data_IF_859917771342
#
_entry.id   IF_859917771342
#
_cell.length_a   1.000
_cell.length_b   1.000
_cell.length_c   1.000
_cell.angle_alpha   90.00
_cell.angle_beta   90.00
_cell.angle_gamma   90.00
#
_symmetry.space_group_name_H-M   'P 1'
#
loop_
_entity.id
_entity.type
_entity.pdbx_description
1 polymer ?
#
# COMPACT_ATOMS: atom_id res chain seq x y z
N UNK A 1 6.61 12.23 6.03
CA UNK A 1 7.45 10.45 6.40
C UNK A 1 7.36 9.79 5.34
N UNK A 2 8.61 8.86 5.20
CA UNK A 2 9.03 8.16 3.71
C UNK A 2 8.52 6.54 4.13
N UNK A 3 7.87 5.82 3.94
CA UNK A 3 7.31 4.70 4.25
C UNK A 3 8.45 3.58 3.86
N UNK A 4 9.49 4.10 3.18
CA UNK A 4 10.79 2.74 2.90
C UNK A 4 11.55 2.89 4.38
N UNK A 5 11.19 3.26 5.39
CA UNK A 5 12.21 4.09 6.67
C UNK A 5 11.32 3.02 7.58
N UNK A 6 9.75 2.56 7.38
CA UNK A 6 9.49 1.94 8.39
C UNK A 6 9.78 0.63 8.40
N UNK A 7 10.25 0.00 10.19
CA UNK A 7 10.68 -1.19 10.06
C UNK A 7 9.64 -2.32 10.18
N UNK A 8 8.73 -2.30 8.79
CA UNK A 8 7.57 -3.21 8.31
C UNK A 8 8.02 -4.60 7.34
N UNK A 9 9.52 -4.63 7.12
CA UNK A 9 9.87 -5.62 6.33
C UNK A 9 10.18 -7.01 7.48
N UNK A 10 8.93 -8.32 6.76
CA UNK A 10 9.27 -9.31 7.53
C UNK A 10 7.76 -9.50 8.49
N UNK A 11 7.51 -8.19 8.08
CA UNK A 11 5.60 -8.76 9.24
C UNK A 11 4.71 -9.24 8.03
N UNK A 12 4.07 -9.81 9.24
CA UNK A 12 2.89 -10.43 8.38
C UNK A 12 1.60 -9.98 8.27
N UNK A 13 1.18 -9.65 7.17
CA UNK A 13 -0.37 -8.68 6.70
C UNK A 13 -1.38 -9.60 7.18
N UNK A 14 -1.98 -9.69 8.27
CA UNK A 14 -3.56 -10.24 9.25
C UNK A 14 -4.62 -9.79 8.36
N UNK A 15 -4.30 -8.22 7.44
CA UNK A 15 -5.74 -8.05 7.01
C UNK A 15 -5.41 -6.48 6.19
N UNK A 16 -6.11 -6.28 5.26
CA UNK A 16 -6.13 -4.91 4.54
C UNK A 16 -7.93 -4.59 4.81
N UNK A 17 -8.17 -3.27 5.27
CA UNK A 17 -9.57 -2.72 5.77
C UNK A 17 -9.31 -1.35 5.21
N UNK A 18 -10.52 -1.23 4.14
CA UNK A 18 -10.57 -0.09 3.19
C UNK A 18 -12.07 0.89 3.82
N UNK A 19 -11.48 2.09 4.47
CA UNK A 19 -12.82 2.76 4.97
C UNK A 19 -13.25 3.89 4.22
N UNK A 20 -14.04 3.80 3.08
CA UNK A 20 -14.10 4.35 2.10
C UNK A 20 -14.70 5.73 2.19
N UNK A 21 -15.61 6.35 3.58
CA UNK A 21 -15.82 7.30 4.02
C UNK A 21 -14.77 7.98 4.58
N UNK A 22 -13.33 7.63 4.85
CA UNK A 22 -12.56 8.64 5.66
C UNK A 22 -11.17 8.30 4.17
N UNK A 23 -11.64 8.20 3.66
CA UNK A 23 -10.34 7.60 2.27
C UNK A 23 -9.26 6.94 2.97
N UNK A 24 -9.60 5.92 3.71
CA UNK A 24 -8.14 5.64 4.68
C UNK A 24 -8.14 3.66 3.86
N UNK A 25 -7.06 3.79 3.98
CA UNK A 25 -6.70 2.17 3.60
C UNK A 25 -5.77 1.61 4.88
N UNK A 26 -5.91 0.58 5.54
CA UNK A 26 -5.21 0.47 7.11
C UNK A 26 -5.00 -1.20 6.64
N UNK A 27 -3.66 -1.13 6.83
CA UNK A 27 -3.11 -2.46 6.72
C UNK A 27 -2.39 -3.13 7.98
N UNK A 28 -3.35 -4.62 8.85
CA UNK A 28 -3.12 -4.80 9.83
C UNK A 28 -1.97 -6.04 10.16
N UNK A 29 -0.59 -5.81 10.68
CA UNK A 29 0.10 -6.72 10.44
C UNK A 29 -0.12 -7.50 12.13
N UNK A 30 0.61 -8.75 11.99
CA UNK A 30 0.93 -9.71 12.95
C UNK A 30 1.35 -9.70 14.57
N UNK A 31 1.97 -8.59 14.67
CA UNK A 31 2.93 -7.76 15.17
C UNK A 31 1.57 -6.78 16.29
N UNK A 32 0.36 -6.91 15.99
CA UNK A 32 -0.20 -5.73 16.42
C UNK A 32 -0.19 -3.96 16.01
N UNK A 33 1.05 -4.02 14.90
CA UNK A 33 1.13 -2.87 14.62
C UNK A 33 0.23 -2.52 13.21
N UNK A 34 -0.30 -1.49 12.97
CA UNK A 34 -0.68 -0.82 11.85
C UNK A 34 -0.28 0.02 10.72
N UNK A 35 -0.62 -0.03 9.78
CA UNK A 35 0.27 1.22 8.55
C UNK A 35 -1.38 1.85 7.78
N UNK A 36 -1.17 2.79 8.24
CA UNK A 36 -2.16 3.83 7.69
C UNK A 36 -2.08 4.74 6.52
N UNK A 37 -3.11 4.57 5.51
CA UNK A 37 -2.70 5.60 4.27
C UNK A 37 -3.86 6.31 4.23
N UNK A 38 -3.96 7.62 4.22
CA UNK A 38 -5.10 8.58 4.41
C UNK A 38 -4.88 9.44 3.03
N UNK A 39 -5.68 9.29 2.43
CA UNK A 39 -6.58 10.19 1.42
C UNK A 39 -6.24 9.27 0.20
N UNK A 40 -6.26 8.01 0.80
CA UNK A 40 -6.02 6.61 -0.23
C UNK A 40 -7.62 6.53 -0.97
N UNK A 41 -7.13 7.15 -2.26
CA UNK A 41 -8.07 7.25 -3.40
C UNK A 41 -8.11 5.93 -4.08
N UNK A 42 -6.95 5.65 -4.17
CA UNK A 42 -7.01 4.27 -4.95
C UNK A 42 -5.93 3.25 -4.67
N UNK A 43 -6.49 1.95 -4.49
CA UNK A 43 -5.38 0.98 -4.26
C UNK A 43 -6.23 -0.33 -5.10
N UNK A 44 -4.52 -1.01 -5.82
CA UNK A 44 -5.00 -2.40 -6.22
C UNK A 44 -3.83 -3.22 -5.98
N UNK A 45 -4.85 -4.22 -5.13
CA UNK A 45 -4.44 -5.73 -4.24
C UNK A 45 -4.80 -6.54 -5.05
N UNK A 46 -3.37 -7.35 -5.85
CA UNK A 46 -3.61 -8.73 -6.69
C UNK A 46 -3.49 -9.55 -5.52
N UNK A 47 -3.46 -9.86 -4.56
CA UNK A 47 -4.28 -11.34 -3.62
C UNK A 47 -3.38 -11.20 -2.02
N UNK A 48 -3.34 -10.00 -1.77
CA UNK A 48 -1.80 -9.85 -0.67
C UNK A 48 -2.22 -10.53 1.02
N UNK A 49 -3.33 -11.58 0.99
CA UNK A 49 -3.34 -12.33 2.34
C UNK A 49 -2.43 -13.38 2.57
N UNK A 50 -2.55 -13.03 3.71
CA UNK A 50 -1.61 -13.66 4.80
C UNK A 50 0.19 -14.09 4.28
N UNK A 51 0.47 -12.81 3.22
CA UNK A 51 1.61 -13.33 3.39
C UNK A 51 2.55 -12.04 4.03
N UNK A 52 3.91 -11.99 3.64
CA UNK A 52 4.88 -11.35 4.22
C UNK A 52 5.84 -10.49 3.61
N UNK A 53 5.18 -9.07 4.35
CA UNK A 53 6.22 -7.93 3.56
C UNK A 53 7.67 -8.43 3.11
N UNK A 54 7.87 -8.14 1.68
CA UNK A 54 9.63 -8.36 1.59
C UNK A 54 10.02 -7.16 1.10
N UNK A 55 9.02 -5.96 1.02
CA UNK A 55 9.51 -4.93 0.05
C UNK A 55 8.50 -3.70 0.28
N UNK A 56 8.86 -2.38 0.64
CA UNK A 56 8.12 -1.06 0.42
C UNK A 56 8.82 -0.27 -0.34
N UNK A 57 7.92 0.09 -1.65
CA UNK A 57 9.02 0.84 -2.26
C UNK A 57 8.01 2.14 -2.59
N UNK A 58 8.57 3.46 -2.31
CA UNK A 58 7.83 4.57 -3.48
C UNK A 58 8.12 5.03 -4.93
N UNK A 59 7.54 4.62 -5.47
CA UNK A 59 7.49 5.42 -6.95
C UNK A 59 6.80 6.83 -7.58
N UNK A 60 7.30 7.12 -8.61
CA UNK A 60 7.46 8.72 -9.54
C UNK A 60 5.63 8.50 -9.72
N UNK A 61 5.16 7.15 -9.82
CA UNK A 61 3.52 7.08 -9.91
C UNK A 61 3.67 6.04 -11.49
N UNK A 62 2.38 5.34 -11.60
CA UNK A 62 1.84 4.40 -12.55
C UNK A 62 0.80 4.93 -13.37
N UNK A 63 1.56 4.60 -14.60
CA UNK A 63 0.31 4.85 -15.96
C UNK A 63 -1.03 5.26 -15.88
N UNK A 64 -1.08 3.78 -15.39
CA UNK A 64 -2.87 3.43 -14.58
C UNK A 64 -3.37 4.52 -14.06
N UNK A 65 -2.57 4.50 -13.16
CA UNK A 65 -2.91 5.13 -11.79
C UNK A 65 -2.82 6.98 -12.20
N UNK A 66 -2.07 7.26 -13.09
CA UNK A 66 -2.13 8.50 -13.40
C UNK A 66 -3.27 9.42 -14.14
N UNK A 67 -3.58 7.94 -15.40
CA UNK A 67 -4.72 8.05 -16.55
C UNK A 67 -6.32 8.22 -15.86
N UNK A 68 -6.39 7.32 -14.50
CA UNK A 68 -7.60 6.98 -14.10
C UNK A 68 -8.44 8.23 -12.69
N UNK A 69 -6.82 9.41 -12.34
CA UNK A 69 -7.03 10.28 -11.69
C UNK A 69 -7.39 11.73 -12.57
N UNK A 70 -6.43 11.55 -13.44
CA UNK A 70 -6.70 12.28 -14.47
C UNK A 70 -8.71 12.16 -15.40
N UNK A 71 -9.02 11.00 -15.33
CA UNK A 71 -10.06 11.03 -15.81
C UNK A 71 -11.42 11.01 -14.51
N UNK A 72 -10.85 11.48 -13.58
CA UNK A 72 -11.74 11.55 -12.16
C UNK A 72 -11.66 13.16 -11.82
N UNK A 73 -10.81 14.19 -12.55
CA UNK A 73 -10.61 15.57 -12.51
C UNK A 73 -9.72 15.50 -11.26
N UNK A 74 -8.84 14.54 -10.35
CA UNK A 74 -8.14 14.79 -9.61
C UNK A 74 -6.56 15.22 -10.04
N UNK A 75 -5.74 16.25 -9.14
CA UNK A 75 -4.61 16.47 -9.68
C UNK A 75 -3.81 15.36 -9.18
N UNK A 76 -3.01 14.44 -9.88
CA UNK A 76 -1.94 13.40 -9.50
C UNK A 76 -0.71 14.05 -8.66
N UNK A 77 0.04 14.83 -9.18
CA UNK A 77 0.94 15.27 -8.53
C UNK A 77 0.73 15.60 -6.99
N UNK A 78 -0.51 15.66 -6.78
CA UNK A 78 -1.20 16.14 -5.25
C UNK A 78 -0.27 14.38 -4.45
N UNK A 79 -0.51 13.49 -5.14
CA UNK A 79 -0.31 12.01 -4.56
C UNK A 79 0.70 11.28 -4.66
N UNK A 80 1.40 10.23 -3.42
CA UNK A 80 2.11 9.54 -3.36
C UNK A 80 1.75 8.45 -3.63
N UNK A 81 2.71 7.74 -4.82
CA UNK A 81 2.77 6.15 -4.99
C UNK A 81 3.43 5.18 -4.23
N UNK A 82 2.91 3.73 -3.43
CA UNK A 82 3.64 2.90 -2.90
C UNK A 82 3.47 1.95 -3.52
N UNK A 83 4.15 0.58 -3.27
CA UNK A 83 3.76 -0.98 -3.51
C UNK A 83 4.68 -1.65 -2.54
N UNK A 84 3.89 -2.36 -1.85
CA UNK A 84 4.19 -3.75 -1.27
C UNK A 84 4.10 -4.92 -2.05
N UNK A 85 5.32 -5.28 -2.02
CA UNK A 85 5.88 -6.86 -2.37
C UNK A 85 5.73 -7.37 -0.98
N UNK A 86 4.53 -8.54 -1.07
CA UNK A 86 4.37 -9.73 -0.38
C UNK A 86 4.44 -10.73 -0.98
N UNK A 87 4.73 -11.73 -0.63
CA UNK A 87 4.91 -13.31 -0.61
C UNK A 87 4.82 -13.97 0.32
N UNK A 88 5.17 -15.57 -0.06
CA UNK A 88 5.17 -16.39 1.10
C UNK A 88 6.85 -16.75 1.48
N UNK A 89 7.15 -17.12 2.70
CA UNK A 89 7.77 -17.52 3.44
C UNK A 89 9.15 -18.18 2.19
N UNK A 90 8.96 -18.96 1.00
CA UNK A 90 9.55 -18.88 0.35
C UNK A 90 10.21 -18.44 -0.83
N UNK A 91 11.26 -18.45 -1.47
CA UNK A 91 11.53 -17.21 -2.21
C UNK A 91 11.21 -17.37 -4.01
N UNK A 92 10.79 -18.22 -4.07
CA UNK A 92 9.94 -18.45 -5.57
C UNK A 92 8.55 -18.77 -5.64
N UNK A 93 7.74 -18.30 -5.47
CA UNK A 93 6.79 -18.06 -5.19
C UNK A 93 6.06 -16.78 -5.76
N UNK A 94 4.61 -16.70 -6.41
CA UNK A 94 3.89 -15.59 -7.05
C UNK A 94 4.32 -14.25 -5.65
N UNK A 95 4.69 -12.99 -5.92
CA UNK A 95 4.54 -12.10 -5.74
C UNK A 95 3.76 -11.24 -5.68
N UNK A 96 2.74 -11.02 -4.58
CA UNK A 96 1.70 -10.40 -4.55
C UNK A 96 1.92 -8.61 -4.40
N UNK A 97 1.54 -8.05 -4.94
CA UNK A 97 1.50 -6.84 -5.01
C UNK A 97 0.46 -5.67 -4.44
N UNK A 98 0.25 -4.90 -3.49
CA UNK A 98 -0.24 -3.89 -3.08
C UNK A 98 -0.23 -2.76 -3.60
N UNK A 99 -0.17 -2.04 -4.58
CA UNK A 99 -0.36 -0.58 -5.04
C UNK A 99 -1.33 0.47 -4.82
N UNK A 100 -0.72 1.30 -4.16
CA UNK A 100 -1.55 2.72 -3.26
C UNK A 100 -1.24 4.03 -3.51
N UNK A 101 -2.29 4.89 -4.17
CA UNK A 101 -2.12 6.26 -4.02
C UNK A 101 -2.81 6.95 -2.98
N UNK A 102 -1.35 7.51 -2.23
CA UNK A 102 -2.44 8.23 -0.83
C UNK A 102 -1.42 9.39 -0.45
N UNK A 103 -1.82 10.52 0.17
CA UNK A 103 -1.66 11.81 0.73
C UNK A 103 -0.23 11.55 1.82
N UNK A 104 -0.95 10.71 2.29
CA UNK A 104 -0.10 10.44 3.67
C UNK A 104 -0.36 9.37 4.59
N UNK A 105 1.17 8.50 5.13
CA UNK A 105 0.84 7.81 5.36
C UNK A 105 1.65 7.52 7.36
N UNK A 106 1.20 6.64 8.21
CA UNK A 106 1.39 6.79 9.44
C UNK A 106 1.55 5.39 10.29
N UNK A 107 2.41 4.93 10.74
CA UNK A 107 2.69 3.39 11.42
C UNK A 107 2.30 3.96 12.75
N UNK A 108 1.34 3.08 13.70
CA UNK A 108 0.62 2.91 14.68
C UNK A 108 0.96 1.52 15.20
#
# INVERSE_FOLDING_TARGET
MNIENMSLIGLKIKGIVSISINKELIILFDNDTSLHFYDCIMYIDSGVVNGVLKSVKEYSGEMGFVTTLKGMNIDWDDYKFCYLNVGDEYPFSQQDKLRIAYKTVQLT
#
